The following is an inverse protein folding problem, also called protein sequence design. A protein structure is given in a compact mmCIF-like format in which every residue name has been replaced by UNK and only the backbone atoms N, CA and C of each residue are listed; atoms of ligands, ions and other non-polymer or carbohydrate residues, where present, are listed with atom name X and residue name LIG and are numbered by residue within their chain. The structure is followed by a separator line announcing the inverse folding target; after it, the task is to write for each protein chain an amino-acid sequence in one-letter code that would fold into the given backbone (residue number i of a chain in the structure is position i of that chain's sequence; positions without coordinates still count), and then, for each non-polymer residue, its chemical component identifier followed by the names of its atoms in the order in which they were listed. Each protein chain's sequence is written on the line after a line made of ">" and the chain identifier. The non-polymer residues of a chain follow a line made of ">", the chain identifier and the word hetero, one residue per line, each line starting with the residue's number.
data_IF_257712690587
#
_entry.id   IF_257712690587
#
_cell.length_a   1.000
_cell.length_b   1.000
_cell.length_c   1.000
_cell.angle_alpha   90.00
_cell.angle_beta   90.00
_cell.angle_gamma   90.00
#
_symmetry.space_group_name_H-M   'P 1'
#
loop_
_entity.id
_entity.type
_entity.pdbx_description
1 polymer ?
#
# COMPACT_ATOMS: atom_id res chain seq x y z
N UNK A 1 3.75 18.10 -0.25
CA UNK A 1 5.22 17.49 0.44
C UNK A 1 5.65 16.64 2.01
N UNK A 2 5.27 17.09 2.59
CA UNK A 2 5.43 17.05 3.85
C UNK A 2 4.63 15.14 4.02
N UNK A 3 3.33 15.12 3.95
CA UNK A 3 2.72 13.80 4.12
C UNK A 3 3.34 12.70 3.59
N UNK A 4 4.15 12.98 2.15
CA UNK A 4 4.40 12.06 1.22
C UNK A 4 6.21 11.82 1.75
N UNK A 5 6.29 12.54 3.05
CA UNK A 5 7.83 12.02 3.34
C UNK A 5 7.28 10.75 4.23
N UNK A 6 6.64 11.41 5.06
CA UNK A 6 6.24 10.58 6.41
C UNK A 6 5.94 9.40 6.14
N UNK A 7 4.90 9.68 4.37
CA UNK A 7 4.63 7.87 3.95
C UNK A 7 6.00 7.28 3.13
N UNK A 8 6.41 7.85 2.65
CA UNK A 8 7.78 6.73 2.54
C UNK A 8 8.86 6.32 3.35
N UNK A 9 8.93 7.13 5.12
CA UNK A 9 9.43 6.56 6.37
C UNK A 9 8.47 5.11 6.50
N UNK A 10 7.33 5.11 6.33
CA UNK A 10 6.65 3.94 6.49
C UNK A 10 6.86 3.06 5.20
N UNK A 11 7.11 2.99 3.87
CA UNK A 11 7.28 1.89 3.25
C UNK A 11 8.82 1.56 3.40
N UNK A 12 9.74 2.48 4.03
CA UNK A 12 11.19 2.24 4.16
C UNK A 12 10.95 1.10 5.53
N UNK A 13 10.57 1.35 6.42
CA UNK A 13 10.30 0.16 7.51
C UNK A 13 9.87 -0.78 7.38
N UNK A 14 8.20 -0.56 6.53
CA UNK A 14 7.88 -2.05 5.72
C UNK A 14 8.96 -2.87 5.21
N UNK A 15 9.72 -2.62 4.31
CA UNK A 15 10.47 -2.81 3.75
C UNK A 15 11.91 -4.05 4.20
N UNK A 16 12.47 -2.74 5.59
CA UNK A 16 13.07 -3.81 6.43
C UNK A 16 12.49 -4.94 7.12
N UNK A 17 11.55 -4.89 7.31
CA UNK A 17 10.54 -5.88 8.11
C UNK A 17 10.37 -6.85 6.87
N UNK A 18 10.13 -6.87 5.97
CA UNK A 18 9.72 -7.93 4.93
C UNK A 18 11.06 -8.22 4.48
N UNK A 19 12.15 -7.56 4.94
CA UNK A 19 13.38 -8.27 4.09
C UNK A 19 13.87 -8.05 2.52
N UNK A 20 12.65 -7.77 1.80
CA UNK A 20 12.35 -6.69 0.66
C UNK A 20 11.55 -6.20 -0.20
N UNK A 21 11.51 -5.08 -0.93
CA UNK A 21 10.05 -4.57 -1.75
C UNK A 21 9.48 -5.88 -1.86
N UNK A 22 7.50 -5.43 -1.67
CA UNK A 22 6.58 -6.04 -2.09
C UNK A 22 7.10 -6.77 -3.70
N UNK A 23 7.06 -5.52 -4.64
CA UNK A 23 7.32 -5.88 -5.85
C UNK A 23 8.25 -7.37 -6.28
N UNK A 24 9.77 -7.09 -5.13
CA UNK A 24 10.55 -8.29 -5.69
C UNK A 24 10.09 -9.31 -5.12
N UNK A 25 9.63 -9.87 -3.89
CA UNK A 25 8.92 -10.68 -2.77
C UNK A 25 7.64 -11.59 -4.19
N UNK A 26 6.94 -10.62 -4.80
CA UNK A 26 5.87 -11.37 -5.56
C UNK A 26 6.37 -12.26 -6.66
N UNK A 27 7.82 -12.02 -7.48
CA UNK A 27 8.47 -12.94 -8.04
C UNK A 27 8.98 -14.22 -7.55
N UNK A 28 9.23 -13.91 -5.90
CA UNK A 28 9.53 -15.25 -5.55
C UNK A 28 9.13 -16.77 -5.55
N UNK A 29 9.42 -17.29 -5.90
CA UNK A 29 8.83 -18.93 -5.12
C UNK A 29 8.08 -19.20 -4.08
N UNK A 30 9.09 -18.49 -2.95
CA UNK A 30 8.78 -18.77 -1.54
C UNK A 30 7.01 -17.59 -1.31
N UNK A 31 6.60 -17.28 -1.99
CA UNK A 31 5.85 -16.15 -1.81
C UNK A 31 4.36 -16.72 -2.76
N UNK A 32 3.22 -16.64 -2.29
CA UNK A 32 2.46 -16.93 -2.58
C UNK A 32 0.90 -16.75 -3.29
N UNK A 33 1.55 -15.48 -3.73
CA UNK A 33 0.69 -14.21 -3.96
C UNK A 33 0.16 -13.81 -5.42
N UNK A 34 1.12 -15.26 -5.97
CA UNK A 34 1.20 -15.70 -7.64
C UNK A 34 1.64 -17.10 -7.67
N UNK A 35 0.42 -17.79 -7.96
CA UNK A 35 0.47 -18.93 -8.30
C UNK A 35 1.73 -19.80 -9.01
N UNK A 36 2.79 -20.65 -9.25
CA UNK A 36 3.77 -20.73 -9.24
C UNK A 36 3.79 -21.22 -10.51
N UNK A 37 2.91 -21.48 -11.25
CA UNK A 37 2.71 -21.86 -12.86
C UNK A 37 3.03 -20.60 -13.76
N UNK A 38 2.06 -19.59 -13.20
CA UNK A 38 2.38 -18.32 -13.42
C UNK A 38 3.40 -17.80 -13.05
N UNK A 39 3.91 -17.81 -12.23
CA UNK A 39 5.64 -16.93 -11.74
C UNK A 39 6.41 -17.85 -13.19
N UNK A 40 6.62 -18.71 -13.41
CA UNK A 40 7.53 -19.37 -14.39
C UNK A 40 7.31 -19.14 -15.49
N UNK A 41 6.12 -18.74 -16.02
CA UNK A 41 5.25 -17.97 -17.41
C UNK A 41 6.29 -16.65 -16.87
N UNK A 42 6.38 -15.73 -16.25
CA UNK A 42 6.59 -14.51 -16.21
C UNK A 42 8.15 -14.65 -16.13
N UNK A 43 8.74 -15.27 -15.39
CA UNK A 43 9.85 -15.36 -15.82
C UNK A 43 10.76 -15.76 -17.06
N UNK A 44 10.23 -16.74 -17.65
CA UNK A 44 10.39 -17.19 -19.17
C UNK A 44 10.08 -15.55 -20.20
N UNK A 45 8.94 -14.91 -20.09
CA UNK A 45 8.20 -14.03 -20.54
C UNK A 45 9.66 -13.14 -20.04
N UNK A 46 9.68 -12.39 -19.25
CA UNK A 46 10.92 -11.65 -18.62
C UNK A 46 12.16 -12.13 -19.10
N UNK A 47 12.85 -13.06 -19.07
CA UNK A 47 14.06 -13.54 -19.92
C UNK A 47 14.49 -13.61 -21.08
N UNK A 48 13.11 -14.25 -21.71
CA UNK A 48 13.02 -13.72 -23.54
C UNK A 48 13.06 -12.57 -23.81
N UNK A 49 12.41 -11.45 -22.97
CA UNK A 49 11.99 -10.05 -23.40
C UNK A 49 13.03 -8.76 -23.07
N UNK A 50 13.95 -8.99 -22.29
CA UNK A 50 15.02 -8.61 -21.64
C UNK A 50 16.12 -8.86 -21.54
N UNK A 51 16.88 -8.25 -22.49
CA UNK A 51 18.31 -8.87 -22.74
C UNK A 51 19.32 -8.51 -21.53
N UNK A 52 20.12 -9.46 -21.27
CA UNK A 52 20.96 -10.05 -19.87
C UNK A 52 19.79 -10.19 -18.50
N UNK A 53 18.72 -10.67 -18.87
CA UNK A 53 18.00 -11.20 -17.35
C UNK A 53 18.39 -12.68 -17.48
N UNK A 54 18.66 -13.28 -16.17
CA UNK A 54 18.69 -14.45 -16.06
C UNK A 54 17.68 -14.96 -14.67
N UNK A 55 16.48 -14.89 -14.69
CA UNK A 55 15.48 -14.90 -13.72
C UNK A 55 15.16 -16.58 -13.48
N UNK A 56 15.36 -17.32 -12.25
CA UNK A 56 15.47 -18.99 -12.22
C UNK A 56 13.89 -18.98 -12.79
N UNK A 57 13.87 -20.50 -13.48
CA UNK A 57 12.58 -21.14 -14.03
C UNK A 57 12.58 -21.87 -13.17
N UNK A 58 13.07 -23.08 -12.58
CA UNK A 58 12.98 -23.53 -11.48
C UNK A 58 12.59 -23.09 -9.94
N UNK A 59 12.23 -23.40 -8.95
CA UNK A 59 12.50 -23.19 -7.25
C UNK A 59 13.84 -23.60 -7.13
N UNK A 60 14.52 -24.56 -7.40
CA UNK A 60 15.90 -24.70 -7.13
C UNK A 60 16.96 -23.98 -7.57
N UNK A 61 16.93 -23.15 -8.47
CA UNK A 61 17.43 -22.40 -9.03
C UNK A 61 17.93 -21.02 -8.58
N UNK A 62 16.73 -20.46 -7.59
CA UNK A 62 16.29 -19.52 -6.77
C UNK A 62 17.91 -19.28 -5.58
N UNK A 63 18.07 -18.23 -5.52
CA UNK A 63 19.17 -18.16 -4.59
C UNK A 63 19.27 -16.14 -4.44
N UNK A 64 20.47 -16.24 -3.41
CA UNK A 64 20.07 -14.83 -2.71
C UNK A 64 20.30 -13.93 -3.84
N UNK A 65 21.39 -13.76 -4.94
CA UNK A 65 21.25 -12.93 -6.46
C UNK A 65 20.06 -12.54 -7.12
N UNK A 66 19.18 -13.72 -7.04
CA UNK A 66 17.65 -13.95 -7.61
C UNK A 66 17.31 -12.41 -7.27
N UNK A 67 17.31 -12.03 -6.25
CA UNK A 67 16.57 -10.97 -5.79
C UNK A 67 16.55 -9.70 -6.61
N UNK A 68 18.45 -9.45 -7.09
CA UNK A 68 18.77 -8.50 -8.09
C UNK A 68 17.95 -8.53 -9.33
N UNK A 69 17.68 -9.58 -10.10
CA UNK A 69 16.50 -9.80 -11.05
C UNK A 69 15.57 -9.47 -10.89
N UNK A 70 14.74 -9.45 -10.27
CA UNK A 70 13.46 -9.63 -9.92
C UNK A 70 12.87 -8.08 -9.84
N UNK A 71 14.11 -7.63 -8.84
CA UNK A 71 14.27 -5.86 -8.74
C UNK A 71 14.38 -5.39 -10.19
N UNK A 72 15.40 -5.18 -11.22
CA UNK A 72 15.65 -5.05 -12.65
C UNK A 72 14.31 -5.57 -13.29
N UNK A 73 13.85 -6.52 -13.22
CA UNK A 73 12.41 -6.51 -13.94
C UNK A 73 11.76 -6.14 -13.51
N UNK A 74 11.16 -5.80 -12.33
CA UNK A 74 10.09 -5.06 -11.90
C UNK A 74 10.57 -3.51 -12.55
N UNK A 75 11.49 -3.09 -12.45
CA UNK A 75 11.58 -1.75 -12.90
C UNK A 75 11.25 -1.81 -14.13
N UNK A 76 11.64 -2.50 -14.79
CA UNK A 76 11.46 -2.81 -16.68
C UNK A 76 10.31 -2.72 -16.63
N UNK A 77 9.14 -3.34 -15.75
CA UNK A 77 7.51 -3.65 -15.80
C UNK A 77 7.09 -1.74 -15.88
N UNK A 78 7.45 -1.48 -14.76
CA UNK A 78 7.31 -0.27 -14.24
C UNK A 78 7.09 0.58 -15.25
N UNK A 79 8.32 1.09 -15.88
CA UNK A 79 8.98 2.15 -17.26
C UNK A 79 7.78 1.78 -18.16
N UNK A 80 7.66 0.49 -18.75
CA UNK A 80 6.62 -0.62 -19.34
C UNK A 80 5.21 -0.04 -19.43
N UNK A 81 4.40 0.07 -18.38
CA UNK A 81 3.31 0.56 -17.18
C UNK A 81 2.95 1.76 -17.44
N UNK A 82 4.43 2.82 -17.26
CA UNK A 82 4.12 4.08 -17.37
C UNK A 82 4.31 4.55 -18.87
N UNK A 83 4.80 4.02 -19.67
CA UNK A 83 4.70 4.43 -20.86
C UNK A 83 3.20 4.15 -21.83
N UNK A 84 3.02 2.79 -21.19
CA UNK A 84 1.18 2.65 -21.68
C UNK A 84 0.45 2.67 -20.51
N UNK A 85 0.42 4.13 -20.15
CA UNK A 85 -0.78 4.26 -18.82
C UNK A 85 -2.15 3.77 -19.59
N UNK A 86 -2.65 3.98 -20.50
CA UNK A 86 -3.88 3.95 -21.17
C UNK A 86 -4.69 2.81 -21.36
N UNK A 87 -3.86 1.35 -21.70
CA UNK A 87 -4.15 0.33 -21.64
C UNK A 87 -3.78 -0.31 -20.30
N UNK A 88 -2.99 0.28 -19.43
CA UNK A 88 -2.50 -0.81 -18.11
C UNK A 88 -3.16 0.10 -16.75
N UNK A 89 -4.21 0.50 -16.56
CA UNK A 89 -5.00 1.41 -15.70
C UNK A 89 -4.77 1.01 -14.68
N UNK A 90 -5.16 -0.42 -14.56
CA UNK A 90 -5.28 -1.03 -13.11
C UNK A 90 -3.83 -0.71 -12.15
N UNK A 91 -3.22 -0.39 -12.87
CA UNK A 91 -1.28 -0.84 -12.23
C UNK A 91 -1.17 0.53 -12.03
N UNK A 92 -2.17 1.83 -12.30
CA UNK A 92 -1.98 2.70 -12.19
C UNK A 92 -2.64 3.16 -10.88
N UNK A 93 -4.00 2.63 -10.75
CA UNK A 93 -5.02 2.57 -9.68
C UNK A 93 -4.46 1.90 -8.86
N UNK A 94 -3.60 0.78 -8.97
CA UNK A 94 -3.20 -0.26 -7.50
C UNK A 94 -2.48 1.33 -6.75
N UNK A 95 -1.86 1.29 -8.14
CA UNK A 95 -0.50 2.21 -7.22
C UNK A 95 -0.71 3.73 -6.04
N UNK A 96 -1.84 4.23 -7.03
CA UNK A 96 -2.70 5.46 -6.33
C UNK A 96 -3.27 4.94 -5.00
N UNK A 97 -3.97 3.80 -4.45
CA UNK A 97 -4.56 3.27 -3.81
C UNK A 97 -3.70 3.05 -2.51
N UNK A 98 -2.64 2.29 -3.03
CA UNK A 98 -0.81 2.34 -1.97
C UNK A 98 -0.66 2.89 -1.61
N UNK A 99 -0.50 4.56 -2.55
CA UNK A 99 0.28 5.67 -2.01
C UNK A 99 -0.73 6.42 -1.17
N UNK A 100 -2.12 6.87 -1.28
CA UNK A 100 -3.19 6.94 -0.55
C UNK A 100 -2.98 6.13 1.10
N UNK A 101 -2.91 5.02 1.15
CA UNK A 101 -2.67 4.12 1.82
C UNK A 101 -1.38 4.74 2.92
N UNK A 102 -0.41 4.24 2.23
CA UNK A 102 0.83 4.61 2.95
C UNK A 102 0.94 5.86 3.68
N UNK A 103 0.88 6.52 2.76
CA UNK A 103 0.73 8.44 2.98
C UNK A 103 -0.07 8.49 4.55
N UNK A 104 -1.43 8.26 4.01
CA UNK A 104 -2.80 8.14 5.12
C UNK A 104 -2.38 7.69 6.63
N UNK A 105 -1.60 6.07 6.72
CA UNK A 105 -0.63 5.66 8.18
C UNK A 105 0.51 6.85 8.22
N UNK A 106 1.00 7.43 7.21
CA UNK A 106 2.08 8.00 7.67
C UNK A 106 1.76 9.34 8.47
N UNK A 107 0.98 9.92 8.40
CA UNK A 107 0.12 11.15 9.03
C UNK A 107 -0.55 10.67 9.93
N UNK A 108 -1.22 9.46 9.91
CA UNK A 108 -2.53 8.87 11.26
C UNK A 108 -2.08 9.48 12.28
N UNK A 109 -0.94 9.70 13.24
CA UNK A 109 -0.71 10.08 14.65
C UNK A 109 -0.98 11.57 14.90
N UNK A 110 -0.81 12.49 13.28
CA UNK A 110 -1.15 14.10 13.16
C UNK A 110 -2.58 14.21 13.46
N UNK A 111 -3.40 13.59 12.42
CA UNK A 111 -4.62 13.55 12.54
C UNK A 111 -5.11 13.57 13.98
N UNK A 112 -5.01 11.84 14.60
CA UNK A 112 -5.50 11.47 15.65
C UNK A 112 -5.30 12.78 16.51
N UNK A 113 -3.96 12.96 16.98
CA UNK A 113 -3.81 14.12 17.79
C UNK A 113 -4.35 15.49 17.59
N UNK A 114 -4.93 16.29 16.47
CA UNK A 114 -5.39 17.06 15.92
C UNK A 114 -6.79 17.18 16.12
N UNK A 115 -7.40 16.06 16.09
CA UNK A 115 -9.26 15.43 16.22
C UNK A 115 -8.95 15.54 17.77
N UNK A 116 -8.08 14.99 18.55
CA UNK A 116 -8.06 14.88 19.97
C UNK A 116 -8.07 16.43 20.76
N UNK A 117 -7.36 16.93 20.04
CA UNK A 117 -7.62 18.48 20.26
C UNK A 117 -8.57 18.68 20.48
N UNK A 118 -9.42 19.42 19.15
CA UNK A 118 -10.45 19.72 18.76
C UNK A 118 -11.49 18.75 19.60
N UNK A 119 -11.67 17.44 20.04
CA UNK A 119 -12.38 17.07 20.76
C UNK A 119 -12.90 17.84 22.14
N UNK A 120 -11.68 17.42 22.57
CA UNK A 120 -10.86 18.19 24.14
C UNK A 120 -11.35 19.77 24.42
N UNK A 121 -11.67 20.42 22.76
CA UNK A 121 -11.43 22.02 23.16
C UNK A 121 -13.41 21.78 23.16
N UNK A 122 -13.44 21.00 22.47
CA UNK A 122 -15.50 20.93 22.42
C UNK A 122 -16.24 20.59 23.97
N UNK A 123 -14.98 19.52 24.20
CA UNK A 123 -15.69 19.18 25.85
C UNK A 123 -15.59 20.43 26.95
N UNK A 124 -14.51 21.09 26.47
CA UNK A 124 -14.70 22.60 27.66
C UNK A 124 -15.56 23.42 27.30
N UNK A 125 -15.89 23.35 26.19
CA UNK A 125 -17.44 24.44 25.89
C UNK A 125 -18.43 23.70 26.45
N UNK A 126 -18.80 22.64 26.90
CA UNK A 126 -19.70 21.90 27.50
C UNK A 126 -19.46 22.11 28.93
N UNK A 127 -20.35 23.54 30.04
CA UNK A 127 -20.38 23.77 31.23
C UNK A 127 -21.06 22.83 31.97
N UNK A 128 -21.96 21.93 31.97
CA UNK A 128 -22.28 20.63 32.74
C UNK A 128 -22.98 19.38 31.59
N UNK A 129 -21.23 18.57 31.37
CA UNK A 129 -21.62 17.33 30.42
C UNK A 129 -22.73 16.85 31.27
N UNK A 130 -23.48 16.29 30.39
CA UNK A 130 -24.96 15.57 30.75
C UNK A 130 -24.94 14.78 29.56
N UNK A 131 -24.30 13.64 29.34
CA UNK A 131 -25.08 12.36 28.68
C UNK A 131 -26.49 11.91 27.97
N UNK A 132 -27.80 12.57 29.03
CA UNK A 132 -28.93 12.77 28.66
C UNK A 132 -29.04 13.97 27.82
N UNK A 133 -28.62 14.91 27.87
CA UNK A 133 -28.62 16.35 26.92
C UNK A 133 -27.48 15.99 25.67
N UNK A 134 -26.50 15.10 25.55
CA UNK A 134 -26.43 15.00 24.36
C UNK A 134 -26.96 14.42 23.51
N UNK A 135 -28.23 13.15 23.79
CA UNK A 135 -29.12 12.40 22.65
C UNK A 135 -30.37 12.87 22.48
N UNK A 136 -30.89 13.70 23.80
CA UNK A 136 -32.10 15.02 23.96
C UNK A 136 -32.37 15.84 23.35
N UNK A 137 -30.92 16.69 23.11
CA UNK A 137 -31.04 18.07 22.28
C UNK A 137 -29.99 18.33 21.47
N UNK A 138 -29.34 17.59 21.33
CA UNK A 138 -28.42 17.51 20.28
C UNK A 138 -27.69 18.67 20.04
N UNK A 139 -27.25 19.57 20.88
CA UNK A 139 -26.08 20.29 20.53
C UNK A 139 -25.13 20.73 19.88
N UNK A 140 -24.79 21.43 19.00
CA UNK A 140 -23.48 21.55 18.10
C UNK A 140 -22.53 20.90 18.14
N UNK A 141 -22.55 21.57 19.49
CA UNK A 141 -20.93 20.99 20.46
C UNK A 141 -20.69 19.33 20.80
N UNK A 142 -22.07 19.16 21.01
CA UNK A 142 -22.27 18.08 21.48
C UNK A 142 -21.69 16.53 19.94
N UNK A 143 -22.58 17.21 18.98
CA UNK A 143 -22.33 16.39 17.63
C UNK A 143 -21.13 16.80 17.27
N UNK A 144 -20.57 17.59 17.33
CA UNK A 144 -19.02 17.94 16.70
C UNK A 144 -18.26 16.92 17.95
N UNK A 145 -18.56 16.81 19.39
CA UNK A 145 -17.80 15.78 19.86
C UNK A 145 -17.69 14.63 19.43
N UNK A 146 -19.03 13.81 19.37
CA UNK A 146 -19.28 12.63 18.95
C UNK A 146 -18.61 12.35 17.69
N UNK A 147 -18.30 13.41 16.46
CA UNK A 147 -18.39 13.59 15.30
C UNK A 147 -16.69 12.89 15.39
N UNK A 148 -16.16 13.66 15.91
CA UNK A 148 -14.29 13.44 16.13
C UNK A 148 -14.24 12.20 16.80
N UNK A 149 -14.48 11.83 18.22
CA UNK A 149 -14.72 10.37 18.19
C UNK A 149 -14.97 9.63 17.23
N UNK A 150 -15.84 9.58 16.68
CA UNK A 150 -16.01 8.64 15.28
C UNK A 150 -14.87 8.66 14.64
N UNK A 151 -14.14 9.74 14.06
CA UNK A 151 -13.04 10.12 13.21
C UNK A 151 -11.87 8.92 13.79
N UNK A 152 -11.24 9.71 15.47
CA UNK A 152 -10.41 8.58 15.70
C UNK A 152 -10.76 7.41 16.03
N UNK A 153 -11.69 6.86 16.49
CA UNK A 153 -12.45 5.80 16.49
C UNK A 153 -11.70 5.00 14.88
N UNK A 154 -12.60 5.82 13.89
CA UNK A 154 -11.87 5.22 12.76
C UNK A 154 -10.50 5.13 12.51
N UNK A 155 -9.74 6.11 12.21
CA UNK A 155 -8.53 5.92 12.13
C UNK A 155 -7.46 5.09 12.92
N UNK A 156 -8.35 4.71 14.01
CA UNK A 156 -7.52 3.85 14.90
C UNK A 156 -7.51 2.37 14.23
N UNK A 157 -8.62 1.77 13.83
CA UNK A 157 -9.05 0.76 13.31
C UNK A 157 -9.12 0.11 11.95
N UNK A 158 -9.41 1.41 11.02
CA UNK A 158 -9.24 0.91 9.53
C UNK A 158 -7.75 1.33 8.91
N UNK A 159 -6.86 2.50 9.34
CA UNK A 159 -5.95 2.68 8.65
C UNK A 159 -4.77 2.13 9.95
N UNK A 160 -4.32 0.98 9.66
CA UNK A 160 -3.14 -0.38 10.45
C UNK A 160 -2.11 -0.52 8.88
N UNK A 161 -1.60 -0.79 9.82
CA UNK A 161 0.05 -1.90 8.74
C UNK A 161 -0.31 -2.91 7.58
N UNK A 162 -1.42 -3.41 8.15
CA UNK A 162 -1.92 -4.45 7.06
C UNK A 162 -2.47 -4.24 6.21
N UNK A 163 -3.13 -2.95 6.22
CA UNK A 163 -4.06 -2.24 4.83
C UNK A 163 -2.91 -2.00 4.07
N UNK A 164 -2.14 -1.21 4.53
CA UNK A 164 -0.58 -0.73 3.61
C UNK A 164 0.12 -1.89 3.00
N UNK A 165 0.48 -2.78 3.64
CA UNK A 165 0.63 -3.92 3.86
C UNK A 165 0.32 -4.79 2.19
N UNK A 166 -0.95 -4.91 2.61
CA UNK A 166 -1.83 -5.68 1.20
C UNK A 166 -2.09 -4.79 0.06
N UNK A 167 -2.45 -3.45 0.16
CA UNK A 167 -2.10 -2.42 -0.88
C UNK A 167 -0.62 -2.91 -1.95
N UNK A 168 0.21 -2.74 -0.89
CA UNK A 168 1.62 -3.02 -1.61
C UNK A 168 1.76 -3.92 -2.61
N UNK A 169 1.31 -5.21 -1.93
CA UNK A 169 0.82 -6.62 -2.85
C UNK A 169 0.04 -6.42 -3.79
N UNK A 170 -0.80 -5.85 -3.62
CA UNK A 170 -1.94 -5.27 -4.93
C UNK A 170 -0.93 -4.87 -6.02
N UNK A 171 -0.66 -4.01 -6.08
CA UNK A 171 0.35 -3.49 -6.85
C UNK A 171 1.36 -4.01 -6.94
N UNK A 172 1.75 -5.00 -6.29
CA UNK A 172 3.16 -5.64 -7.18
C UNK A 172 2.57 -6.40 -7.94
N UNK A 173 1.57 -7.45 -7.75
CA UNK A 173 1.18 -8.66 -8.27
C UNK A 173 0.26 -8.02 -9.51
N UNK A 174 -0.16 -7.00 -9.60
CA UNK A 174 -0.93 -6.20 -10.88
C UNK A 174 0.41 -5.58 -11.46
N UNK A 175 1.53 -5.25 -10.99
CA UNK A 175 2.53 -4.83 -11.32
C UNK A 175 3.28 -6.06 -12.51
N UNK A 176 3.47 -7.28 -11.85
CA UNK A 176 3.86 -8.26 -12.46
C UNK A 176 2.87 -8.92 -13.57
N UNK A 177 1.33 -8.50 -13.36
CA UNK A 177 0.50 -9.51 -14.34
C UNK A 177 0.81 -8.36 -16.16
N UNK A 178 1.36 -7.55 -15.78
CA UNK A 178 1.93 -6.63 -16.94
C UNK A 178 2.66 -7.45 -18.21
N UNK A 179 3.35 -8.58 -17.64
CA UNK A 179 4.33 -9.84 -18.36
C UNK A 179 3.30 -10.30 -19.19
N UNK A 180 2.06 -10.57 -19.24
CA UNK A 180 1.19 -11.38 -20.10
C UNK A 180 0.41 -10.47 -21.25
N UNK A 181 1.11 -9.19 -21.47
CA UNK A 181 0.91 -8.20 -22.47
C UNK A 181 2.33 -8.69 -23.22
N UNK A 182 3.12 -9.41 -22.80
CA UNK A 182 4.32 -9.04 -23.81
C UNK A 182 4.40 -10.49 -24.69
N UNK A 183 2.88 -11.16 -24.34
CA UNK A 183 2.60 -12.26 -25.30
C UNK A 183 1.90 -12.04 -26.93
N UNK A 184 1.08 -10.75 -26.06
CA UNK A 184 0.31 -10.73 -27.32
C UNK A 184 0.73 -9.75 -28.64
N UNK A 185 2.03 -9.02 -28.16
CA UNK A 185 2.77 -8.47 -29.71
C UNK A 185 3.92 -9.33 -29.75
#
# INVERSE_FOLDING_TARGET
>A
KVVRIWGKNVEIKMYEKLGAKPTTIVLRYSDSTIDMLTKTRYHKYINEKIKDMDLPIMVDDENEKSDIFYESAMNYLRKYANAHRDSEQRVYQDLKEYNFWRNLYGCKWIAIIMDAFIAVRELCLIDNFNVRDMFLNMYPTYVMFVFMMICIMLMCIVVNKNIVKQRAFEYAKSLAEVCERFVEV
#
